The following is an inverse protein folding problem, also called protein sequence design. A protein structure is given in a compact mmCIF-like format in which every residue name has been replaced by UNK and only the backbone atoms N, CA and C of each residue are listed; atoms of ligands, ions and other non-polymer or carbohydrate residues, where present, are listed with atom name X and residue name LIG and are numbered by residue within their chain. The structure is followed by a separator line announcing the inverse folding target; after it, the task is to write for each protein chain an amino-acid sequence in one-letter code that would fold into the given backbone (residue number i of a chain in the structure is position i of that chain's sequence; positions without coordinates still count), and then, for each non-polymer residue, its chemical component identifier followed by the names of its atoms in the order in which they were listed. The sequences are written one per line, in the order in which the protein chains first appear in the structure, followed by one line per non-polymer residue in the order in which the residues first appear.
data_IF_682606187590
#
_entry.id   IF_682606187590
#
_cell.length_a   1.000
_cell.length_b   1.000
_cell.length_c   1.000
_cell.angle_alpha   90.00
_cell.angle_beta   90.00
_cell.angle_gamma   90.00
#
_symmetry.space_group_name_H-M   'P 1'
#
loop_
_entity.id
_entity.type
_entity.pdbx_description
1 polymer ?
#
# COMPACT_ATOMS: atom_id res chain seq x y z
N UNK A 1 -5.49 -16.33 18.92
CA UNK A 1 -5.05 -15.39 19.05
C UNK A 1 -3.94 -15.21 18.41
N UNK A 2 -3.98 -14.31 16.89
CA UNK A 2 -2.91 -14.63 15.88
C UNK A 2 -1.90 -13.21 16.71
N UNK A 3 -0.72 -13.71 16.58
CA UNK A 3 -0.08 -12.49 17.09
C UNK A 3 0.27 -11.45 15.88
N UNK A 4 0.06 -9.88 16.59
CA UNK A 4 0.35 -9.10 15.71
C UNK A 4 2.52 -9.57 15.09
N UNK A 5 2.49 -8.89 13.32
CA UNK A 5 3.61 -9.29 12.94
C UNK A 5 4.54 -8.04 13.30
N UNK A 6 5.85 -8.46 13.67
CA UNK A 6 6.73 -7.74 13.58
C UNK A 6 7.62 -6.91 12.38
N UNK A 7 7.06 -6.07 11.17
CA UNK A 7 7.23 -5.91 10.19
C UNK A 7 9.56 -5.41 10.31
N UNK A 8 10.03 -6.31 9.13
CA UNK A 8 11.30 -5.82 8.80
C UNK A 8 11.63 -4.62 8.43
N UNK A 9 12.37 -3.49 8.50
CA UNK A 9 12.68 -2.50 8.31
C UNK A 9 13.28 -2.51 7.02
N UNK A 10 13.06 -2.79 6.22
CA UNK A 10 13.51 -2.90 4.23
C UNK A 10 13.06 -1.29 3.62
N UNK A 11 14.09 -0.79 3.30
CA UNK A 11 14.21 0.44 2.81
C UNK A 11 13.08 0.28 1.51
N UNK A 12 12.90 -0.52 0.63
CA UNK A 12 11.74 -0.84 -0.15
C UNK A 12 10.10 -0.60 0.43
N UNK A 13 9.81 -1.41 1.41
CA UNK A 13 8.64 -1.31 2.18
C UNK A 13 8.59 0.02 2.59
N UNK A 14 9.97 0.89 3.32
CA UNK A 14 9.49 2.42 4.00
C UNK A 14 9.35 2.83 2.77
N UNK A 15 9.98 2.80 1.66
CA UNK A 15 10.02 4.18 0.28
C UNK A 15 9.11 3.96 -0.22
N UNK A 16 7.89 2.53 -0.92
CA UNK A 16 6.92 2.20 -0.84
C UNK A 16 5.81 2.53 -0.63
N UNK A 17 5.45 2.14 0.66
CA UNK A 17 4.45 2.61 1.15
C UNK A 17 4.60 4.65 1.64
N UNK A 18 5.57 4.90 1.54
CA UNK A 18 5.60 6.62 1.90
C UNK A 18 5.46 7.49 0.44
N UNK A 19 5.33 6.46 -0.75
CA UNK A 19 5.14 7.54 -1.92
C UNK A 19 3.32 6.75 -2.04
N UNK A 20 2.71 5.70 -1.32
CA UNK A 20 1.20 5.59 -1.54
C UNK A 20 0.70 6.34 -0.51
N UNK A 21 1.34 6.64 0.82
CA UNK A 21 0.84 7.25 1.41
C UNK A 21 0.53 9.60 0.88
N UNK A 22 1.49 9.55 0.70
CA UNK A 22 2.25 10.68 -0.41
C UNK A 22 0.86 10.66 -1.24
N UNK A 23 0.56 10.09 -2.14
CA UNK A 23 -0.06 10.28 -3.32
C UNK A 23 -1.41 9.92 -2.52
N UNK A 24 -2.01 9.27 -2.16
CA UNK A 24 -3.57 9.89 -1.24
C UNK A 24 -3.67 10.80 -0.28
N UNK A 25 -3.08 11.41 0.36
CA UNK A 25 -2.98 12.41 1.03
C UNK A 25 -3.18 13.85 -0.03
N UNK A 26 -1.93 13.73 -1.24
CA UNK A 26 -2.39 14.61 -2.15
C UNK A 26 -3.59 14.72 -3.13
N UNK A 27 -4.21 13.36 -3.32
CA UNK A 27 -5.32 13.33 -4.08
C UNK A 27 -6.73 12.98 -3.20
N UNK A 28 -6.81 13.46 -1.69
CA UNK A 28 -7.40 13.18 -1.13
C UNK A 28 -8.04 14.58 -0.62
N UNK A 29 -9.22 14.40 -0.68
CA UNK A 29 -10.33 16.05 -0.08
C UNK A 29 -10.16 16.53 1.31
N UNK A 30 -10.13 15.19 2.34
CA UNK A 30 -9.72 15.38 3.70
C UNK A 30 -9.50 14.64 4.24
N UNK A 31 -10.00 13.51 4.16
CA UNK A 31 -9.53 12.44 4.32
C UNK A 31 -8.93 11.02 4.05
N UNK A 32 -7.93 10.39 4.69
CA UNK A 32 -7.44 8.99 4.37
C UNK A 32 -7.27 7.83 5.40
N UNK A 33 -8.03 6.90 4.80
CA UNK A 33 -8.11 6.03 5.96
C UNK A 33 -6.91 5.00 5.58
N UNK A 34 -6.38 4.58 6.93
CA UNK A 34 -5.41 3.06 6.50
C UNK A 34 -5.59 1.98 7.46
N UNK A 35 -6.12 0.87 6.72
CA UNK A 35 -6.32 -0.34 7.72
C UNK A 35 -5.19 -1.65 7.48
N UNK A 36 -5.15 -2.18 8.62
CA UNK A 36 -4.32 -3.18 8.81
C UNK A 36 -4.91 -4.56 9.15
N UNK A 37 -4.23 -5.22 7.99
CA UNK A 37 -5.25 -6.75 8.66
C UNK A 37 -3.81 -7.93 8.55
N UNK A 38 -3.86 -8.74 9.29
CA UNK A 38 -2.71 -9.87 9.15
C UNK A 38 -3.73 -11.30 9.37
N UNK A 39 -3.24 -12.14 9.12
CA UNK A 39 -3.53 -13.61 9.21
C UNK A 39 -2.05 -14.84 9.99
N UNK A 40 -1.87 -16.12 9.71
CA UNK A 40 -1.38 -16.62 10.04
C UNK A 40 -0.12 -16.37 8.83
N UNK A 41 -0.71 -16.82 7.37
CA UNK A 41 -0.04 -16.13 6.09
C UNK A 41 0.30 -14.97 5.31
N UNK A 42 -0.68 -13.87 5.73
CA UNK A 42 -0.34 -12.79 5.46
C UNK A 42 -0.68 -11.66 5.92
N UNK A 43 0.02 -10.29 5.48
CA UNK A 43 -0.31 -9.56 5.80
C UNK A 43 -1.02 -8.39 4.79
N UNK A 44 -1.88 -7.97 4.83
CA UNK A 44 -2.58 -7.00 4.36
C UNK A 44 -2.59 -5.28 4.89
N UNK A 45 -1.86 -4.32 3.42
CA UNK A 45 -2.32 -3.00 4.18
C UNK A 45 -3.50 -2.24 3.31
N UNK A 46 -4.29 -1.92 3.37
CA UNK A 46 -5.62 -0.66 2.62
C UNK A 46 -5.31 0.56 2.74
N UNK A 47 -5.61 1.38 1.64
CA UNK A 47 -5.02 2.57 1.91
C UNK A 47 -6.30 3.16 1.19
N UNK A 48 -7.16 4.11 1.80
CA UNK A 48 -7.98 4.76 1.16
C UNK A 48 -8.36 5.93 1.39
N UNK A 49 -8.82 6.95 0.07
CA UNK A 49 -8.83 8.53 0.18
C UNK A 49 -10.30 8.69 -0.21
N UNK A 50 -10.58 9.82 0.28
CA UNK A 50 -11.95 10.77 -0.01
C UNK A 50 -11.87 11.56 -1.30
N UNK A 51 -11.12 11.01 -1.99
CA UNK A 51 -10.74 11.87 -3.36
C UNK A 51 -11.39 11.32 -4.29
N UNK A 52 -11.16 12.00 -5.80
CA UNK A 52 -11.99 11.54 -7.06
C UNK A 52 -11.73 10.16 -7.25
N UNK A 53 -11.01 9.48 -6.90
CA UNK A 53 -10.23 7.60 -7.33
C UNK A 53 -9.31 7.79 -8.36
N UNK A 54 -8.87 7.06 -8.92
CA UNK A 54 -8.17 6.64 -10.50
C UNK A 54 -8.90 7.10 -11.16
N UNK A 55 -8.36 7.49 -12.45
CA UNK A 55 -9.01 8.03 -13.49
C UNK A 55 -8.91 6.25 -14.49
N UNK A 56 -10.52 6.00 -14.96
CA UNK A 56 -10.60 4.74 -15.73
C UNK A 56 -9.51 4.00 -15.94
N UNK A 57 -9.06 5.48 -17.06
CA UNK A 57 -8.16 5.27 -18.18
C UNK A 57 -6.54 4.69 -17.24
N UNK A 58 -6.03 5.13 -16.23
CA UNK A 58 -5.18 4.68 -15.52
C UNK A 58 -5.15 3.48 -14.69
N UNK A 59 -6.35 2.80 -14.33
CA UNK A 59 -6.48 1.63 -13.41
C UNK A 59 -5.70 0.68 -14.25
N UNK A 60 -5.96 0.77 -15.26
CA UNK A 60 -5.35 -0.65 -16.23
C UNK A 60 -3.70 -0.43 -16.60
N UNK A 61 -3.21 0.70 -16.07
CA UNK A 61 -1.92 1.03 -16.52
C UNK A 61 -1.06 1.43 -15.11
N UNK A 62 -1.67 1.37 -13.90
CA UNK A 62 -0.97 1.82 -12.85
C UNK A 62 0.08 1.15 -12.74
N UNK A 63 1.13 1.30 -12.51
CA UNK A 63 2.64 1.00 -12.46
C UNK A 63 3.65 1.11 -13.75
N UNK A 64 3.13 1.53 -14.52
CA UNK A 64 3.34 1.87 -16.01
C UNK A 64 4.20 3.31 -15.97
N UNK A 65 5.94 3.52 -16.06
CA UNK A 65 6.12 4.63 -15.99
C UNK A 65 5.93 5.56 -16.92
N UNK A 66 5.18 5.08 -18.09
CA UNK A 66 4.97 6.08 -19.39
C UNK A 66 3.51 6.49 -19.07
N UNK A 67 2.90 6.39 -18.07
CA UNK A 67 1.62 6.98 -17.93
C UNK A 67 1.61 8.55 -17.63
N UNK A 68 2.35 9.06 -17.13
CA UNK A 68 2.65 10.58 -16.86
C UNK A 68 3.86 11.40 -18.03
N UNK A 69 3.78 10.81 -19.34
CA UNK A 69 4.98 11.39 -19.70
C UNK A 69 4.43 11.11 -21.34
N UNK A 70 3.14 10.68 -21.74
CA UNK A 70 2.54 11.00 -23.22
C UNK A 70 1.48 12.18 -22.82
N UNK A 71 2.16 13.20 -22.48
CA UNK A 71 1.57 14.57 -22.83
C UNK A 71 0.83 14.32 -24.08
N UNK A 72 -0.39 14.00 -24.30
CA UNK A 72 -0.86 14.48 -25.86
C UNK A 72 -1.09 15.81 -25.47
N UNK A 73 -1.10 16.69 -26.42
CA UNK A 73 -1.09 18.10 -25.85
C UNK A 73 -2.55 18.89 -25.40
N UNK A 74 -3.66 17.60 -25.97
CA UNK A 74 -4.89 18.31 -26.17
C UNK A 74 -5.74 17.68 -24.28
N UNK A 75 -5.23 16.49 -23.73
CA UNK A 75 -5.88 16.14 -22.73
C UNK A 75 -5.32 16.56 -20.97
N UNK A 76 -3.64 16.84 -21.31
CA UNK A 76 -2.89 17.43 -20.18
C UNK A 76 -3.50 19.17 -19.23
N UNK A 77 -4.43 19.51 -20.12
CA UNK A 77 -4.95 20.72 -20.26
C UNK A 77 -6.33 20.70 -19.35
N UNK A 78 -6.91 19.23 -19.26
CA UNK A 78 -7.65 19.09 -18.82
C UNK A 78 -8.18 18.45 -17.18
N UNK A 79 -7.17 18.12 -16.77
CA UNK A 79 -6.47 17.45 -15.53
C UNK A 79 -5.17 17.49 -14.67
N UNK A 80 -4.37 18.80 -14.61
CA UNK A 80 -3.13 19.20 -13.94
C UNK A 80 -3.12 18.12 -12.93
N UNK A 81 -4.46 17.77 -12.13
CA UNK A 81 -4.31 17.22 -10.96
C UNK A 81 -4.02 15.32 -10.86
N UNK A 82 -3.69 15.06 -12.09
CA UNK A 82 -3.24 13.89 -11.96
C UNK A 82 -1.67 13.73 -12.41
N UNK A 83 -1.15 14.99 -12.67
CA UNK A 83 0.18 15.32 -13.27
C UNK A 83 1.03 14.42 -12.07
N UNK A 84 1.98 13.43 -12.02
CA UNK A 84 3.06 13.13 -11.65
C UNK A 84 2.18 11.73 -10.53
N UNK A 85 0.83 11.76 -10.53
CA UNK A 85 0.77 10.69 -10.25
C UNK A 85 1.03 9.11 -11.06
N UNK A 86 1.17 8.93 -12.17
CA UNK A 86 1.53 7.97 -12.31
C UNK A 86 3.46 7.10 -12.09
N UNK A 87 4.23 8.51 -11.73
CA UNK A 87 5.37 7.92 -11.17
C UNK A 87 5.87 7.74 -9.79
N UNK A 88 4.97 8.60 -9.13
CA UNK A 88 4.75 8.15 -7.88
C UNK A 88 4.16 6.57 -7.62
N UNK A 89 2.86 6.07 -8.29
CA UNK A 89 2.68 4.78 -8.14
C UNK A 89 3.22 3.53 -8.96
N UNK A 90 4.11 3.93 -9.63
CA UNK A 90 5.22 3.01 -10.71
C UNK A 90 6.18 3.04 -9.59
N UNK A 91 6.84 3.65 -8.66
CA UNK A 91 7.88 3.61 -7.96
C UNK A 91 7.26 3.07 -6.65
N UNK A 92 6.20 2.96 -5.94
CA UNK A 92 5.91 2.73 -5.25
C UNK A 92 5.11 0.81 -5.38
N UNK A 93 5.11 0.59 -6.43
CA UNK A 93 4.72 -0.52 -7.39
C UNK A 93 5.85 -1.38 -7.00
N UNK A 94 6.96 -1.07 -7.80
CA UNK A 94 8.19 -1.82 -8.15
C UNK A 94 8.74 -2.35 -6.77
N UNK A 95 9.30 -1.02 -5.76
CA UNK A 95 9.30 -1.13 -4.49
C UNK A 95 8.64 -2.34 -3.55
N UNK A 96 7.66 -2.51 -3.45
CA UNK A 96 6.53 -3.08 -3.13
C UNK A 96 6.55 -4.78 -3.34
N UNK A 97 6.62 -4.84 -4.73
CA UNK A 97 6.81 -6.10 -5.24
C UNK A 97 7.83 -6.66 -4.93
N UNK A 98 9.27 -5.75 -4.95
CA UNK A 98 10.40 -6.40 -4.64
C UNK A 98 10.58 -6.93 -3.01
N UNK A 99 9.66 -6.38 -2.29
CA UNK A 99 9.93 -6.66 -0.73
C UNK A 99 8.54 -7.94 -0.74
N UNK A 100 7.91 -8.86 -2.30
CA UNK A 100 6.99 -9.49 -1.74
C UNK A 100 5.86 -9.31 -2.12
N UNK A 101 5.23 -8.32 -2.19
CA UNK A 101 4.35 -7.77 -1.95
C UNK A 101 3.38 -8.13 -3.17
N UNK A 102 1.67 -7.88 -3.54
CA UNK A 102 1.11 -7.73 -4.23
C UNK A 102 0.12 -7.00 -4.01
N UNK A 103 -0.32 -5.68 -5.43
CA UNK A 103 -0.58 -5.04 -5.16
C UNK A 103 -1.96 -4.99 -6.05
N UNK A 104 -3.31 -4.22 -5.54
CA UNK A 104 -4.02 -3.85 -5.85
C UNK A 104 -4.98 -2.61 -6.20
N UNK A 105 -5.48 -2.15 -7.05
CA UNK A 105 -5.48 -0.47 -7.50
C UNK A 105 -7.15 -0.93 -7.76
N UNK A 106 -7.93 0.09 -7.02
CA UNK A 106 -9.52 0.29 -7.46
C UNK A 106 -10.41 1.57 -6.66
N UNK A 107 -11.25 1.76 -7.43
CA UNK A 107 -12.08 2.53 -6.95
C UNK A 107 -13.71 2.28 -6.35
N UNK A 108 -14.31 2.89 -4.87
CA UNK A 108 -15.44 2.77 -5.30
C UNK A 108 -15.68 2.96 -3.58
N UNK A 109 -16.93 2.32 -3.53
CA UNK A 109 -17.59 2.31 -2.19
C UNK A 109 -16.88 1.37 -1.34
N UNK A 110 -16.70 1.21 -0.23
CA UNK A 110 -16.14 0.06 0.53
C UNK A 110 -17.29 -0.76 0.97
N UNK A 111 -17.58 -1.67 0.77
CA UNK A 111 -18.99 -2.22 0.84
C UNK A 111 -19.72 -2.17 2.34
N UNK A 112 -18.20 -2.50 3.61
CA UNK A 112 -18.25 -2.53 4.47
C UNK A 112 -18.27 -0.97 5.70
N UNK A 113 -18.39 -0.38 4.47
CA UNK A 113 -18.89 1.53 5.36
C UNK A 113 -19.96 1.84 4.68
N UNK A 114 -20.55 0.95 3.58
CA UNK A 114 -22.08 1.61 3.24
C UNK A 114 -23.16 1.39 4.14
N UNK A 115 -22.66 0.56 5.61
CA UNK A 115 -24.14 0.61 6.55
C UNK A 115 -24.33 2.24 7.56
N UNK A 116 -23.18 2.81 7.49
CA UNK A 116 -23.53 4.18 8.42
C UNK A 116 -23.91 5.15 7.60
N UNK A 117 -25.13 5.74 7.49
CA UNK A 117 -25.66 6.86 6.70
C UNK A 117 -25.16 8.26 6.63
N UNK A 118 -23.26 8.04 6.60
CA UNK A 118 -22.58 9.26 6.42
C UNK A 118 -21.92 8.75 5.53
N UNK A 119 -21.96 9.11 4.41
CA UNK A 119 -21.62 9.14 3.32
C UNK A 119 -20.05 9.66 2.95
N UNK A 120 -19.24 8.56 3.45
CA UNK A 120 -17.78 9.25 2.68
C UNK A 120 -17.58 8.11 2.02
N UNK A 121 -17.75 9.36 0.50
CA UNK A 121 -17.32 8.89 -0.92
C UNK A 121 -15.70 8.23 -0.45
N UNK A 122 -15.97 7.00 -0.57
CA UNK A 122 -14.26 6.38 -1.17
C UNK A 122 -13.96 6.59 -2.53
N UNK A 123 -12.75 7.12 -2.72
CA UNK A 123 -12.46 7.61 -3.87
C UNK A 123 -11.53 6.27 -4.59
N UNK A 124 -10.18 6.68 -3.89
CA UNK A 124 -8.75 5.97 -4.42
C UNK A 124 -8.65 4.30 -3.50
N UNK A 125 -8.81 3.34 -3.44
CA UNK A 125 -8.44 2.15 -2.65
C UNK A 125 -7.35 1.57 -3.44
N UNK A 126 -5.95 1.17 -2.45
CA UNK A 126 -4.82 0.55 -2.71
C UNK A 126 -4.62 -0.58 -1.74
N UNK A 127 -4.53 -1.44 -1.73
CA UNK A 127 -3.91 -2.83 -1.28
C UNK A 127 -2.90 -3.24 -1.32
N UNK A 128 -1.99 -3.77 -0.59
CA UNK A 128 -0.78 -4.30 -0.54
C UNK A 128 -0.71 -5.31 0.19
N UNK A 129 -0.56 -6.94 -0.24
CA UNK A 129 -0.50 -7.93 0.73
C UNK A 129 0.66 -8.67 0.30
N UNK A 130 1.27 -9.37 1.25
CA UNK A 130 2.45 -9.79 1.57
C UNK A 130 2.39 -11.42 2.18
N UNK A 131 3.26 -12.29 1.49
CA UNK A 131 3.56 -13.51 2.12
C UNK A 131 3.89 -13.27 3.70
N UNK A 132 3.11 -13.25 5.29
CA UNK A 132 3.88 -13.21 6.23
C UNK A 132 5.29 -13.57 6.06
N UNK A 133 5.59 -14.48 5.77
CA UNK A 133 7.21 -15.07 6.23
C UNK A 133 8.00 -13.92 5.47
N UNK A 134 7.66 -13.65 4.62
CA UNK A 134 8.59 -12.22 3.81
C UNK A 134 8.73 -11.23 4.19
N UNK A 135 8.16 -10.65 5.57
CA UNK A 135 7.90 -9.32 5.78
C UNK A 135 8.24 -9.11 7.84
N UNK A 136 7.63 -10.77 8.01
CA UNK A 136 7.77 -10.44 9.32
C UNK A 136 8.84 -10.70 10.12
N UNK A 137 9.62 -10.28 10.78
CA UNK A 137 10.69 -10.84 11.67
C UNK A 137 11.20 -11.59 12.47
N UNK A 138 9.64 -12.08 12.99
CA UNK A 138 9.70 -13.38 14.19
C UNK A 138 9.04 -14.44 13.03
N UNK A 139 8.63 -14.57 11.79
CA UNK A 139 8.41 -15.76 10.81
C UNK A 139 9.62 -15.71 9.23
N UNK A 140 9.64 -17.14 9.47
CA UNK A 140 10.47 -17.07 7.81
C UNK A 140 11.52 -17.23 7.66
N UNK A 141 12.44 -16.82 6.81
CA UNK A 141 13.75 -16.72 6.56
C UNK A 141 14.16 -15.97 7.51
N UNK A 142 13.74 -14.93 8.02
CA UNK A 142 14.34 -14.07 8.96
C UNK A 142 14.11 -14.03 10.11
N UNK A 143 13.53 -15.31 10.85
CA UNK A 143 13.45 -15.68 12.32
C UNK A 143 14.80 -15.93 12.91
N UNK A 144 15.30 -15.06 13.62
CA UNK A 144 16.58 -15.30 14.69
C UNK A 144 16.17 -16.50 15.47
N UNK A 145 17.30 -17.07 15.29
CA UNK A 145 16.80 -18.15 16.38
C UNK A 145 16.70 -17.49 17.20
N UNK A 146 15.68 -18.11 18.31
CA UNK A 146 15.50 -18.02 19.70
C UNK A 146 17.05 -18.43 20.27
N UNK A 147 17.38 -17.04 21.01
CA UNK A 147 18.49 -17.84 22.32
C UNK A 147 17.92 -18.18 22.97
N UNK A 148 18.38 -19.37 22.93
CA UNK A 148 18.54 -20.57 24.15
C UNK A 148 19.34 -19.52 25.22
N UNK A 149 18.26 -19.22 26.44
CA UNK A 149 18.38 -18.56 27.39
C UNK A 149 20.03 -19.05 28.16
N UNK A 150 20.70 -18.32 28.33
CA UNK A 150 21.80 -18.96 28.82
C UNK A 150 21.84 -19.86 30.04
N UNK A 151 21.91 -20.89 30.01
CA UNK A 151 21.97 -21.60 30.99
C UNK A 151 23.24 -21.35 31.97
N UNK A 152 22.91 -20.54 33.18
CA UNK A 152 23.68 -20.45 34.37
C UNK A 152 24.19 -21.63 34.34
N UNK A 153 25.74 -21.53 33.72
CA UNK A 153 26.75 -23.14 34.59
C UNK A 153 26.81 -22.71 36.33
N UNK A 154 26.44 -23.40 37.13
CA UNK A 154 26.62 -23.16 38.33
C UNK A 154 28.21 -24.22 38.73
N UNK A 155 28.76 -23.45 38.90
CA UNK A 155 29.82 -24.09 39.44
C UNK A 155 30.17 -24.58 40.60
#
# INVERSE_FOLDING_TARGET
QIDQPAILRKPEIIHGLRNLFQNAVDFSRSCVWIEASWTEETICLRILDDGRGFPPQLLGRIGDPFVGSRKTNAESQQRPEYEGMGLGLFIAKTLLERSGAELTFSNGTDPYKSLDNETAQIGAIVEVAWPRGKIDARRGEYALPQNKKNQIVQA
#
